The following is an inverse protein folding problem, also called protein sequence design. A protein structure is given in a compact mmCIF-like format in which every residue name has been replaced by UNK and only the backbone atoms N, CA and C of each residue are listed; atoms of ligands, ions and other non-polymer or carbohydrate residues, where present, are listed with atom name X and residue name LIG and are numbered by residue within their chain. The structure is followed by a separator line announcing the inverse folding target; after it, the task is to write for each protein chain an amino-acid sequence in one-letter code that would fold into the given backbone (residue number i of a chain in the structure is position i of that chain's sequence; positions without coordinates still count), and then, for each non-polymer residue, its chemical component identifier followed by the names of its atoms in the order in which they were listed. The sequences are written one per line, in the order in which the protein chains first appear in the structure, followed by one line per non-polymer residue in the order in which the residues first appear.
data_IF_280635990465
#
_entry.id   IF_280635990465
#
_cell.length_a   1.000
_cell.length_b   1.000
_cell.length_c   1.000
_cell.angle_alpha   90.00
_cell.angle_beta   90.00
_cell.angle_gamma   90.00
#
_symmetry.space_group_name_H-M   'P 1'
#
loop_
_entity.id
_entity.type
_entity.pdbx_description
1 polymer ?
#
# COMPACT_ATOMS: atom_id res chain seq x y z
N UNK A 1 5.04 1.97 -9.37
CA UNK A 1 4.19 0.92 -9.36
C UNK A 1 3.00 1.72 -8.69
N UNK A 2 1.58 1.47 -9.05
CA UNK A 2 -0.01 1.80 -8.51
C UNK A 2 -0.52 -0.14 -7.73
N UNK A 3 -0.72 -0.27 -6.95
CA UNK A 3 -1.08 -1.49 -6.04
C UNK A 3 -1.96 -0.86 -5.13
N UNK A 4 -2.73 -2.47 -5.13
CA UNK A 4 -3.96 -2.20 -4.01
C UNK A 4 -3.22 -2.29 -2.45
N UNK A 5 -3.56 -2.07 -1.61
CA UNK A 5 -3.20 -2.33 -0.09
C UNK A 5 -4.02 -2.08 0.52
N UNK A 6 -5.01 -3.11 0.73
CA UNK A 6 -6.45 -3.12 1.13
C UNK A 6 -6.54 -3.22 2.46
N UNK A 7 -5.65 -3.99 2.84
CA UNK A 7 -5.61 -3.89 4.48
C UNK A 7 -4.43 -4.03 5.46
N UNK A 8 -4.13 -3.65 6.74
CA UNK A 8 -2.80 -4.07 7.48
C UNK A 8 -2.24 -5.28 7.07
N UNK A 9 -1.31 -5.29 8.01
CA UNK A 9 -0.61 -6.33 8.16
C UNK A 9 -1.10 -7.79 8.58
N UNK A 10 -1.66 -7.37 10.22
CA UNK A 10 -1.83 -7.71 10.95
C UNK A 10 -3.41 -8.73 10.23
N UNK A 11 -3.90 -8.26 9.27
CA UNK A 11 -4.84 -8.64 8.79
C UNK A 11 -5.04 -9.39 6.79
N UNK A 12 -3.49 -10.07 7.48
CA UNK A 12 -2.61 -10.78 6.22
C UNK A 12 -3.58 -11.44 5.19
N UNK A 13 -3.97 -12.50 6.19
CA UNK A 13 -4.61 -13.80 5.91
C UNK A 13 -5.78 -13.80 5.57
N UNK A 14 -6.81 -12.58 6.03
CA UNK A 14 -8.29 -11.64 5.28
C UNK A 14 -7.99 -11.03 4.43
N UNK A 15 -7.01 -10.37 4.05
CA UNK A 15 -7.24 -9.58 2.31
C UNK A 15 -6.55 -10.95 1.40
N UNK A 16 -5.86 -11.93 1.52
CA UNK A 16 -5.76 -13.07 0.85
C UNK A 16 -6.58 -14.12 0.60
N UNK A 17 -7.29 -14.12 1.65
CA UNK A 17 -8.70 -15.26 1.49
C UNK A 17 -9.81 -14.01 0.40
N UNK A 18 -9.31 -13.23 -0.10
CA UNK A 18 -10.37 -12.19 -0.36
C UNK A 18 -9.70 -12.10 -2.09
N UNK A 19 -8.67 -12.23 -2.27
CA UNK A 19 -7.71 -11.68 -3.11
C UNK A 19 -7.45 -10.10 -3.21
N UNK A 20 -7.00 -9.72 -2.09
CA UNK A 20 -6.48 -8.71 -1.59
C UNK A 20 -4.87 -9.07 -0.93
N UNK A 21 -4.47 -7.62 -1.08
CA UNK A 21 -2.92 -7.69 -0.48
C UNK A 21 -2.80 -6.97 0.89
N UNK A 22 -2.14 -7.50 2.16
CA UNK A 22 -1.27 -6.52 2.70
C UNK A 22 -0.79 -5.30 2.36
N UNK A 23 -0.18 -4.47 3.61
CA UNK A 23 0.49 -3.10 3.31
C UNK A 23 2.06 -3.70 2.80
N UNK A 24 2.63 -4.78 3.93
CA UNK A 24 3.68 -5.07 3.61
C UNK A 24 3.86 -6.49 2.69
N UNK A 25 2.75 -7.14 2.42
CA UNK A 25 2.82 -7.73 0.84
C UNK A 25 3.05 -6.84 0.08
N UNK A 26 2.59 -5.57 -0.37
CA UNK A 26 2.59 -4.69 -1.26
C UNK A 26 3.83 -3.88 -1.97
N UNK A 27 4.49 -3.67 -0.14
CA UNK A 27 5.78 -3.01 -0.36
C UNK A 27 7.05 -3.97 -0.54
N UNK A 28 6.74 -5.01 0.18
CA UNK A 28 7.71 -6.55 -0.41
C UNK A 28 8.40 -6.71 -2.06
N UNK A 29 7.16 -6.70 -2.56
CA UNK A 29 6.93 -6.85 -4.07
C UNK A 29 7.24 -5.66 -4.88
N UNK A 30 6.68 -4.54 -4.47
CA UNK A 30 7.16 -3.08 -4.62
C UNK A 30 9.27 -3.40 -4.47
N UNK A 31 9.95 -3.55 -3.51
CA UNK A 31 10.98 -3.89 -3.66
C UNK A 31 11.51 -4.95 -3.81
N UNK A 32 11.08 -6.13 -4.24
CA UNK A 32 11.47 -7.25 -5.19
C UNK A 32 11.36 -6.81 -6.81
N UNK A 33 10.51 -6.16 -7.10
CA UNK A 33 10.47 -5.72 -8.43
C UNK A 33 11.47 -4.72 -8.94
N UNK A 34 11.72 -3.94 -7.64
CA UNK A 34 12.96 -2.74 -7.75
C UNK A 34 12.40 -1.37 -8.69
N UNK A 35 11.16 -1.37 -8.80
CA UNK A 35 10.23 -0.32 -9.27
C UNK A 35 10.86 1.24 -7.94
N UNK A 36 10.76 2.43 -9.12
CA UNK A 36 10.90 3.54 -8.95
C UNK A 36 10.32 4.05 -7.21
N UNK A 37 8.94 4.25 -7.57
CA UNK A 37 7.71 4.28 -6.63
C UNK A 37 7.06 3.41 -6.61
N UNK A 38 6.35 3.54 -5.11
CA UNK A 38 5.34 2.22 -4.84
C UNK A 38 3.83 3.77 -4.69
N UNK A 39 2.63 3.73 -5.57
CA UNK A 39 1.72 4.28 -5.25
C UNK A 39 0.48 2.83 -4.68
N UNK A 40 0.47 3.28 -3.33
CA UNK A 40 -0.53 2.38 -2.54
C UNK A 40 -1.86 2.83 -2.84
N UNK A 41 -2.86 2.18 -3.30
CA UNK A 41 -4.54 2.56 -3.47
C UNK A 41 -5.47 1.32 -2.54
N UNK A 42 -6.82 1.45 -2.95
CA UNK A 42 -7.65 0.48 -3.11
C UNK A 42 -7.82 0.27 -1.50
N UNK A 43 -7.92 0.97 -0.52
CA UNK A 43 -7.75 1.29 0.99
C UNK A 43 -9.18 0.30 1.43
N UNK A 44 -8.88 -0.23 2.63
CA UNK A 44 -10.34 -0.74 2.56
C UNK A 44 -11.20 0.51 3.52
N UNK A 45 -12.54 0.77 3.32
CA UNK A 45 -13.42 2.21 4.11
C UNK A 45 -13.43 2.26 5.60
N UNK A 46 -12.78 0.93 6.57
CA UNK A 46 -12.63 0.91 7.62
C UNK A 46 -11.37 1.81 7.97
N UNK A 47 -10.34 2.03 7.28
CA UNK A 47 -9.36 2.96 7.45
C UNK A 47 -9.98 4.62 7.36
N UNK A 48 -9.86 5.27 8.62
CA UNK A 48 -9.93 6.92 8.31
C UNK A 48 -8.70 7.02 7.91
N UNK A 49 -8.36 8.41 7.65
CA UNK A 49 -6.70 8.81 7.29
C UNK A 49 -5.29 8.53 8.45
N UNK A 50 -5.78 8.48 9.61
CA UNK A 50 -4.74 8.00 10.51
C UNK A 50 -4.60 6.36 10.15
N UNK A 51 -5.95 5.64 9.66
CA UNK A 51 -5.44 4.45 9.50
C UNK A 51 -4.70 3.99 8.22
N UNK A 52 -5.07 5.07 7.65
CA UNK A 52 -4.40 4.94 5.71
C UNK A 52 -2.84 5.45 6.23
N UNK A 53 -2.50 6.15 7.34
CA UNK A 53 -1.11 6.70 7.82
C UNK A 53 -0.27 5.48 8.24
N UNK A 54 -0.88 4.76 9.02
CA UNK A 54 -0.53 3.39 9.92
C UNK A 54 0.35 2.61 8.87
N UNK A 55 -0.97 2.20 8.33
CA UNK A 55 -0.31 1.21 6.84
C UNK A 55 0.48 1.83 5.61
N UNK A 56 0.65 3.10 5.74
CA UNK A 56 1.96 3.89 4.74
C UNK A 56 2.93 3.53 5.93
N UNK A 57 3.33 3.69 7.08
CA UNK A 57 4.13 3.66 7.77
C UNK A 57 4.45 1.78 7.65
N UNK A 58 3.83 1.27 7.39
CA UNK A 58 4.22 -0.53 7.51
C UNK A 58 5.11 -0.40 6.35
N UNK A 59 4.19 -0.17 5.41
CA UNK A 59 4.76 -0.36 3.96
C UNK A 59 6.15 0.79 3.61
N UNK A 60 6.21 2.03 4.36
CA UNK A 60 7.65 2.49 4.45
C UNK A 60 8.49 1.36 5.22
N UNK A 61 8.25 0.93 5.92
CA UNK A 61 9.80 0.25 6.80
C UNK A 61 10.20 -1.02 5.91
N UNK A 62 9.47 -1.30 4.61
CA UNK A 62 9.64 -2.04 3.55
C UNK A 62 10.85 -1.05 2.41
N UNK A 63 9.63 -0.23 1.95
CA UNK A 63 10.12 0.19 0.56
C UNK A 63 9.86 1.51 0.56
N UNK A 64 11.02 2.57 1.44
CA UNK A 64 10.56 3.86 2.05
C UNK A 64 9.98 4.92 0.64
N UNK A 65 10.57 4.72 -0.75
CA UNK A 65 9.62 5.57 -1.67
C UNK A 65 7.99 4.64 -2.04
N UNK A 66 7.16 5.01 -0.61
CA UNK A 66 5.94 4.70 -0.68
C UNK A 66 4.87 6.21 -0.86
N UNK A 67 4.21 6.30 -1.23
CA UNK A 67 2.77 7.31 -1.31
C UNK A 67 1.63 6.95 -1.15
N UNK A 68 0.82 7.21 -0.68
CA UNK A 68 -0.69 6.90 -0.96
C UNK A 68 -1.63 7.59 -1.82
N UNK A 69 -2.08 6.75 -2.64
CA UNK A 69 -2.99 7.56 -3.38
C UNK A 69 -3.97 8.37 -2.77
N UNK A 70 -4.73 9.26 -3.27
CA UNK A 70 -5.52 10.30 -2.77
C UNK A 70 -6.43 10.61 -3.82
N UNK A 71 -8.25 10.73 -3.75
CA UNK A 71 -8.76 11.07 -5.20
C UNK A 71 -8.89 12.39 -5.52
N UNK A 72 -8.37 12.41 -6.84
CA UNK A 72 -7.82 13.30 -7.73
C UNK A 72 -6.29 13.71 -7.25
N UNK A 73 -5.34 12.99 -6.76
CA UNK A 73 -4.14 12.81 -6.99
C UNK A 73 -3.39 12.70 -8.25
N UNK A 74 -2.88 13.79 -8.92
CA UNK A 74 -2.04 13.66 -10.03
C UNK A 74 -0.39 13.29 -9.57
N UNK A 75 0.03 12.13 -10.32
CA UNK A 75 1.60 11.82 -9.78
C UNK A 75 1.97 12.08 -11.52
N UNK A 76 3.12 12.68 -11.16
CA UNK A 76 4.54 12.52 -12.49
C UNK A 76 5.25 11.92 -12.53
N UNK A 77 5.27 10.94 -13.58
CA UNK A 77 6.61 10.27 -13.66
C UNK A 77 7.90 10.72 -13.81
N UNK A 78 8.56 10.39 -13.44
CA UNK A 78 10.39 11.20 -13.66
C UNK A 78 10.93 9.96 -15.03
#
# INVERSE_FOLDING_TARGET
MVHETTLEQAMAEKANSRGHSSSQQTAALAKEAGVGTLIATHFSSRYDAEGCLRMLAECREIFPNTLLAEDFMVYKMA
#
